data_IF_167128678140
#
_entry.id   IF_167128678140
#
_cell.length_a   1.000
_cell.length_b   1.000
_cell.length_c   1.000
_cell.angle_alpha   90.00
_cell.angle_beta   90.00
_cell.angle_gamma   90.00
#
_symmetry.space_group_name_H-M   'P 1'
#
loop_
_entity.id
_entity.type
_entity.pdbx_description
1 polymer ?
#
# COMPACT_ATOMS: atom_id res chain seq x y z
N UNK A 1 3.87 -15.26 -9.37
CA UNK A 1 3.50 -14.49 -10.66
C UNK A 1 2.81 -13.56 -9.17
N UNK A 2 2.65 -12.56 -9.63
CA UNK A 2 2.02 -11.10 -9.15
C UNK A 2 0.77 -10.99 -10.28
N UNK A 3 -0.80 -11.58 -10.13
CA UNK A 3 -1.84 -11.04 -10.69
C UNK A 3 -2.55 -9.85 -10.11
N UNK A 4 -2.71 -8.96 -11.29
CA UNK A 4 -3.57 -8.26 -11.36
C UNK A 4 -5.29 -8.46 -10.97
N UNK A 5 -5.34 -7.93 -9.59
CA UNK A 5 -6.87 -7.74 -9.49
C UNK A 5 -7.75 -7.21 -9.43
N UNK A 6 -7.64 -6.04 -9.80
CA UNK A 6 -8.00 -4.68 -10.33
C UNK A 6 -7.33 -3.56 -10.93
N UNK A 7 -8.37 -2.57 -11.50
CA UNK A 7 -7.89 -1.27 -11.96
C UNK A 7 -8.63 -0.32 -12.09
N UNK A 8 -8.71 0.67 -11.08
CA UNK A 8 -9.84 1.89 -10.72
C UNK A 8 -8.55 3.11 -11.23
N UNK A 9 -9.77 3.66 -12.47
CA UNK A 9 -9.29 5.13 -11.96
C UNK A 9 -9.76 6.01 -11.13
N UNK A 10 -9.11 6.76 -10.64
CA UNK A 10 -9.07 7.57 -9.66
C UNK A 10 -8.01 8.99 -9.49
N UNK A 11 -8.40 9.76 -9.03
CA UNK A 11 -7.24 10.95 -8.40
C UNK A 11 -6.81 10.86 -7.13
N UNK A 12 -5.20 11.36 -6.84
CA UNK A 12 -4.69 10.22 -5.76
C UNK A 12 -4.91 10.33 -4.14
N UNK A 13 -6.23 10.94 -4.18
CA UNK A 13 -6.72 11.34 -2.35
C UNK A 13 -7.97 10.98 -2.65
N UNK A 14 -8.68 10.06 -3.44
CA UNK A 14 -10.19 9.63 -3.44
C UNK A 14 -10.58 8.17 -2.23
N UNK A 15 -10.54 8.57 -1.13
CA UNK A 15 -10.85 7.52 -0.59
C UNK A 15 -12.37 6.50 -1.08
N UNK A 16 -13.37 7.40 -1.49
CA UNK A 16 -14.44 6.44 -2.09
C UNK A 16 -13.97 5.48 -3.38
N UNK A 17 -13.54 6.11 -4.17
CA UNK A 17 -12.40 5.31 -5.35
C UNK A 17 -11.67 3.71 -4.65
N UNK A 18 -11.20 4.15 -3.80
CA UNK A 18 -10.27 3.34 -2.73
C UNK A 18 -11.66 2.40 -2.16
N UNK A 19 -12.64 2.60 -1.43
CA UNK A 19 -13.28 2.06 -0.57
C UNK A 19 -14.16 0.98 -2.21
N UNK A 20 -14.58 1.39 -3.02
CA UNK A 20 -15.26 1.02 -3.92
C UNK A 20 -14.34 -0.26 -4.73
N UNK A 21 -13.18 -0.09 -4.91
CA UNK A 21 -12.23 -1.25 -5.55
C UNK A 21 -12.20 -2.31 -5.00
N UNK A 22 -11.87 -1.89 -3.07
CA UNK A 22 -11.90 -3.01 -1.94
C UNK A 22 -12.94 -3.60 -2.06
N UNK A 23 -14.40 -2.56 -2.15
CA UNK A 23 -15.66 -3.97 -1.89
C UNK A 23 -16.18 -4.79 -3.02
N UNK A 24 -15.78 -4.17 -3.83
CA UNK A 24 -15.56 -5.08 -5.09
C UNK A 24 -15.05 -6.46 -5.00
N UNK A 25 -13.74 -6.58 -5.16
CA UNK A 25 -12.42 -7.57 -4.76
C UNK A 25 -13.49 -8.44 -3.63
N UNK A 26 -14.14 -7.91 -2.21
CA UNK A 26 -15.01 -8.87 -1.42
C UNK A 26 -15.90 -9.46 -1.81
N UNK A 27 -16.79 -9.00 -3.14
CA UNK A 27 -17.87 -9.48 -3.49
C UNK A 27 -17.65 -10.33 -4.74
N UNK A 28 -15.93 -9.87 -5.24
CA UNK A 28 -15.92 -11.42 -6.04
C UNK A 28 -15.14 -12.35 -5.04
N UNK A 29 -15.34 -12.17 -4.37
CA UNK A 29 -14.89 -14.19 -3.33
C UNK A 29 -13.30 -13.75 -2.60
N UNK A 30 -13.29 -12.00 -2.67
CA UNK A 30 -12.08 -11.89 -1.23
C UNK A 30 -12.38 -12.12 0.30
N UNK A 31 -12.09 -13.06 0.65
CA UNK A 31 -12.51 -13.47 1.82
C UNK A 31 -11.49 -12.65 3.17
N UNK A 32 -12.26 -12.08 3.44
CA UNK A 32 -11.21 -11.21 4.61
C UNK A 32 -10.63 -12.19 6.16
N UNK A 33 -11.64 -12.99 6.14
CA UNK A 33 -11.17 -13.87 7.08
C UNK A 33 -9.52 -14.80 7.61
N UNK A 34 -8.94 -14.98 6.07
CA UNK A 34 -8.19 -15.78 6.01
C UNK A 34 -6.62 -14.73 6.64
N UNK A 35 -7.25 -13.95 7.16
CA UNK A 35 -6.18 -12.87 7.65
C UNK A 35 -4.72 -12.47 6.42
N UNK A 36 -5.25 -10.66 6.39
CA UNK A 36 -4.44 -9.65 5.04
C UNK A 36 -3.63 -8.90 5.64
N UNK A 37 -2.19 -9.07 5.05
CA UNK A 37 -1.65 -7.88 4.62
C UNK A 37 -2.01 -6.61 3.57
N UNK A 38 -2.55 -5.44 3.55
CA UNK A 38 -2.15 -4.42 3.24
C UNK A 38 -0.84 -3.29 3.35
N UNK A 39 -0.11 -3.77 1.95
CA UNK A 39 0.70 -3.01 1.60
C UNK A 39 0.76 -1.55 0.81
N UNK A 40 0.53 -0.88 0.83
CA UNK A 40 0.08 0.91 0.43
C UNK A 40 1.46 1.88 0.33
N UNK A 41 1.61 2.58 -0.57
CA UNK A 41 2.72 3.60 -0.03
C UNK A 41 3.06 4.62 0.37
N UNK A 42 2.22 4.45 1.36
CA UNK A 42 1.23 5.84 2.64
C UNK A 42 0.22 7.02 1.72
N UNK A 43 -0.45 6.25 1.10
CA UNK A 43 -1.76 7.28 0.86
C UNK A 43 -2.40 6.83 2.07
N UNK A 44 -3.02 8.02 2.60
CA UNK A 44 -4.33 8.84 3.43
C UNK A 44 -5.32 7.67 3.08
N UNK A 45 -5.56 7.93 2.13
CA UNK A 45 -7.08 7.84 1.23
C UNK A 45 -6.84 6.14 1.54
N UNK A 46 -6.42 5.89 0.75
CA UNK A 46 -6.28 3.83 0.98
C UNK A 46 -6.31 3.86 2.10
N UNK A 47 -5.68 4.02 3.11
CA UNK A 47 -5.59 3.61 4.56
C UNK A 47 -7.19 3.55 5.29
N UNK A 48 -7.50 4.76 4.57
CA UNK A 48 -8.88 4.80 5.31
C UNK A 48 -9.96 4.27 4.55
N UNK A 49 -9.62 3.58 3.10
CA UNK A 49 -10.27 2.87 2.59
C UNK A 49 -10.65 1.21 3.33
N UNK A 50 -9.07 1.06 3.72
CA UNK A 50 -8.92 -0.37 3.73
C UNK A 50 -9.55 -0.33 5.06
N UNK A 51 -9.52 0.52 6.13
CA UNK A 51 -10.09 0.44 7.29
C UNK A 51 -12.05 0.39 7.46
N UNK A 52 -12.04 1.47 6.65
CA UNK A 52 -13.81 0.82 5.98
C UNK A 52 -14.29 -0.09 5.71
N UNK A 53 -13.44 -1.28 4.76
CA UNK A 53 -13.57 -2.11 3.82
C UNK A 53 -13.70 -3.25 5.18
N UNK A 54 -12.49 -3.67 6.10
CA UNK A 54 -11.56 -4.35 6.72
C UNK A 54 -11.61 -3.70 8.24
N UNK A 55 -12.27 -2.82 8.49
CA UNK A 55 -11.90 -2.68 9.89
C UNK A 55 -10.96 -2.16 10.04
N UNK A 56 -10.87 -1.35 11.69
CA UNK A 56 -9.81 -0.53 11.95
C UNK A 56 -8.47 -1.29 12.98
N UNK A 57 -8.82 -2.72 12.37
CA UNK A 57 -7.68 -3.86 13.32
C UNK A 57 -6.70 -4.35 12.02
N UNK A 58 -7.09 -3.62 10.92
CA UNK A 58 -6.55 -4.60 9.34
C UNK A 58 -5.25 -3.74 9.45
N UNK A 59 -3.99 -4.83 9.41
CA UNK A 59 -2.65 -4.77 9.39
C UNK A 59 -1.93 -3.85 8.19
N UNK A 60 -1.47 -2.61 8.15
CA UNK A 60 -1.63 -2.32 6.95
C UNK A 60 0.17 -1.58 7.30
N UNK A 61 0.69 -2.05 6.31
CA UNK A 61 2.14 -1.83 6.36
C UNK A 61 2.50 -1.02 4.81
N UNK A 62 3.78 -0.13 4.69
CA UNK A 62 4.28 0.72 4.17
C UNK A 62 4.74 -0.13 3.01
N UNK A 63 4.82 0.42 2.17
CA UNK A 63 5.57 -0.73 1.11
C UNK A 63 7.21 0.17 1.15
N UNK A 64 8.02 -0.81 1.58
CA UNK A 64 9.27 -0.68 1.66
C UNK A 64 9.89 -0.05 0.09
N UNK A 65 9.65 -0.51 -1.05
CA UNK A 65 10.25 -0.46 -2.05
C UNK A 65 9.96 1.17 -2.36
N UNK A 66 8.60 1.77 -2.69
CA UNK A 66 8.47 3.06 -2.09
C UNK A 66 8.85 3.71 -1.49
N UNK A 67 9.31 3.41 0.03
CA UNK A 67 10.01 4.14 0.79
C UNK A 67 11.29 4.31 0.59
N UNK A 68 12.00 3.47 0.18
CA UNK A 68 13.22 3.22 -0.67
C UNK A 68 13.42 4.15 -1.54
N UNK A 69 12.57 4.16 -2.78
CA UNK A 69 12.33 4.89 -4.27
C UNK A 69 12.63 6.27 -3.32
N UNK A 70 11.35 6.98 -2.81
CA UNK A 70 11.07 8.17 -1.97
C UNK A 70 12.10 8.86 -1.30
N UNK A 71 12.90 8.25 -0.25
CA UNK A 71 14.27 8.30 0.11
C UNK A 71 15.60 8.59 -1.23
N UNK A 72 16.01 7.17 -1.46
CA UNK A 72 17.27 7.53 -2.44
C UNK A 72 17.01 8.47 -3.33
N UNK A 73 15.77 8.89 -4.19
CA UNK A 73 15.83 9.85 -5.37
C UNK A 73 16.05 11.54 -4.49
N UNK A 74 16.23 11.50 -3.38
CA UNK A 74 16.57 12.47 -2.67
C UNK A 74 18.49 12.76 -2.32
N UNK A 75 18.98 11.80 -2.75
CA UNK A 75 20.45 11.59 -2.49
C UNK A 75 20.93 11.47 -3.54
N UNK A 76 22.15 12.04 -3.16
CA UNK A 76 23.08 11.92 -4.19
C UNK A 76 23.63 10.64 -4.70
N UNK A 77 24.08 10.10 -5.89
CA UNK A 77 24.56 8.62 -6.44
C UNK A 77 24.95 7.82 -5.24
N UNK A 78 25.86 8.21 -4.98
CA UNK A 78 26.99 7.76 -3.84
C UNK A 78 26.73 7.70 -2.33
N UNK A 79 25.85 8.23 -2.18
CA UNK A 79 25.23 7.70 -0.64
C UNK A 79 24.33 7.00 -0.58
N UNK A 80 23.40 6.33 -1.91
CA UNK A 80 22.45 5.82 -2.14
C UNK A 80 22.53 4.44 -1.75
N UNK A 81 23.70 3.52 -1.48
CA UNK A 81 23.86 2.17 -1.42
C UNK A 81 24.34 1.74 0.17
N UNK A 82 24.90 2.77 0.85
CA UNK A 82 24.37 2.60 2.47
C UNK A 82 23.11 3.08 2.48
N UNK A 83 22.81 3.93 2.52
CA UNK A 83 20.89 4.37 3.02
C UNK A 83 19.71 3.33 2.59
N UNK A 84 20.16 2.62 0.76
CA UNK A 84 19.43 1.58 0.51
C UNK A 84 19.56 0.37 2.25
N UNK A 85 21.10 0.03 2.58
CA UNK A 85 21.05 -1.07 3.23
C UNK A 85 20.11 -0.90 4.75
N UNK A 86 20.15 0.58 5.12
CA UNK A 86 19.17 1.03 6.94
C UNK A 86 18.27 0.91 5.96
N UNK A 87 17.10 1.07 5.46
CA UNK A 87 15.82 0.90 5.07
C UNK A 87 15.33 0.16 5.16
N UNK A 88 16.13 -0.95 5.11
CA UNK A 88 15.53 -2.78 4.89
C UNK A 88 14.94 -3.36 6.89
N UNK A 89 16.35 -1.98 7.75
CA UNK A 89 16.20 -2.87 8.96
C UNK A 89 14.84 -2.18 9.82
N UNK A 90 14.31 -1.23 9.33
CA UNK A 90 13.30 0.49 9.79
C UNK A 90 12.35 0.11 9.51
N UNK A 91 12.00 -1.04 9.28
CA UNK A 91 10.42 -0.53 8.38
C UNK A 91 9.84 -1.68 8.69
#
# INVERSE_FOLDING_TARGET
MKVALGLWQGSTENATVGTALLSDLVERGLDPEQGMLFVIDGSKALRKAIRTVFGERAPVQRCIRHKARNVLDHLPERDRPAVKLSLIHIS
#
